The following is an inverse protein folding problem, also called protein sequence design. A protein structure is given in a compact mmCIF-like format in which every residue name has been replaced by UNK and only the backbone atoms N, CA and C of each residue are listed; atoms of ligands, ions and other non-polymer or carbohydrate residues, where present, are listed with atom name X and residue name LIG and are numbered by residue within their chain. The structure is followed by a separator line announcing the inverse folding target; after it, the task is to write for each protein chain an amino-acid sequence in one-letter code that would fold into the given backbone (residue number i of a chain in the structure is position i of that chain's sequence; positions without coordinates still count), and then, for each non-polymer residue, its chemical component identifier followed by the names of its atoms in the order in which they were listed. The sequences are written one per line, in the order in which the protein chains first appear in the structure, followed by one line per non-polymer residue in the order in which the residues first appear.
data_IF_479243529359
#
_entry.id   IF_479243529359
#
_cell.length_a   1.000
_cell.length_b   1.000
_cell.length_c   1.000
_cell.angle_alpha   90.00
_cell.angle_beta   90.00
_cell.angle_gamma   90.00
#
_symmetry.space_group_name_H-M   'P 1'
#
loop_
_entity.id
_entity.type
_entity.pdbx_description
1 polymer ?
#
# COMPACT_ATOMS: atom_id res chain seq x y z
N UNK A 1 -28.05 -13.24 -27.50
CA UNK A 1 -27.91 -14.48 -26.42
C UNK A 1 -26.39 -14.03 -25.56
N UNK A 2 -25.54 -13.24 -26.07
CA UNK A 2 -24.08 -12.88 -25.89
C UNK A 2 -24.04 -12.03 -24.28
N UNK A 3 -24.99 -11.11 -24.43
CA UNK A 3 -25.10 -10.25 -23.02
C UNK A 3 -25.12 -11.18 -21.43
N UNK A 4 -26.20 -11.97 -21.37
CA UNK A 4 -26.45 -13.02 -20.71
C UNK A 4 -25.21 -13.91 -20.33
N UNK A 5 -24.69 -14.54 -21.04
CA UNK A 5 -23.59 -15.04 -20.80
C UNK A 5 -22.29 -14.14 -20.44
N UNK A 6 -21.68 -13.18 -20.98
CA UNK A 6 -21.01 -12.27 -20.02
C UNK A 6 -21.09 -11.66 -19.30
N UNK A 7 -22.34 -11.30 -18.76
CA UNK A 7 -22.72 -10.88 -17.08
C UNK A 7 -22.54 -11.90 -15.97
N UNK A 8 -22.74 -13.25 -16.51
CA UNK A 8 -23.28 -14.28 -15.63
C UNK A 8 -21.25 -14.48 -15.08
N UNK A 9 -20.41 -14.55 -16.30
CA UNK A 9 -19.23 -14.64 -15.90
C UNK A 9 -18.56 -13.33 -15.07
N UNK A 10 -18.75 -12.21 -15.32
CA UNK A 10 -18.40 -11.20 -14.80
C UNK A 10 -18.68 -11.30 -13.38
N UNK A 11 -20.21 -11.82 -12.98
CA UNK A 11 -20.63 -11.99 -11.30
C UNK A 11 -20.04 -13.15 -10.80
N UNK A 12 -19.75 -14.22 -11.79
CA UNK A 12 -18.70 -15.39 -11.37
C UNK A 12 -17.49 -14.69 -10.36
N UNK A 13 -16.78 -14.12 -11.31
CA UNK A 13 -15.51 -13.99 -11.34
C UNK A 13 -15.58 -12.66 -10.07
N UNK A 14 -16.91 -11.67 -10.31
CA UNK A 14 -16.72 -10.97 -8.34
C UNK A 14 -17.05 -11.83 -7.54
N UNK A 15 -17.60 -12.92 -7.51
CA UNK A 15 -17.92 -13.35 -5.92
C UNK A 15 -16.74 -14.31 -5.93
N UNK A 16 -16.25 -14.74 -6.30
CA UNK A 16 -14.66 -15.73 -6.37
C UNK A 16 -13.93 -14.67 -6.06
N UNK A 17 -13.35 -13.73 -6.62
CA UNK A 17 -12.02 -12.43 -6.28
C UNK A 17 -12.96 -12.34 -4.75
N UNK A 18 -14.29 -11.69 -3.91
CA UNK A 18 -14.50 -11.40 -2.81
C UNK A 18 -14.91 -12.61 -2.14
N UNK A 19 -14.87 -13.75 -2.51
CA UNK A 19 -14.56 -15.34 -1.46
C UNK A 19 -13.15 -15.23 -1.61
N UNK A 20 -11.97 -15.02 -2.31
CA UNK A 20 -10.74 -14.94 -2.41
C UNK A 20 -10.51 -13.67 -0.99
N UNK A 21 -10.74 -12.92 -1.07
CA UNK A 21 -10.41 -11.92 0.08
C UNK A 21 -11.02 -11.67 0.99
N UNK A 22 -12.16 -12.82 0.93
CA UNK A 22 -12.89 -12.99 2.56
C UNK A 22 -11.67 -14.20 3.53
N UNK A 23 -11.33 -14.99 2.32
CA UNK A 23 -10.71 -16.24 2.88
C UNK A 23 -9.52 -15.71 3.19
N UNK A 24 -8.87 -15.22 2.45
CA UNK A 24 -7.47 -14.34 3.02
C UNK A 24 -7.56 -13.56 4.17
N UNK A 25 -8.46 -12.98 4.91
CA UNK A 25 -8.73 -11.89 6.20
C UNK A 25 -8.76 -12.91 7.02
N UNK A 26 -9.46 -13.68 7.09
CA UNK A 26 -10.06 -15.42 7.97
C UNK A 26 -8.34 -15.86 8.10
N UNK A 27 -7.80 -16.51 6.92
CA UNK A 27 -6.50 -16.69 7.32
C UNK A 27 -5.76 -15.69 7.82
N UNK A 28 -5.27 -14.42 8.07
CA UNK A 28 -4.83 -13.72 8.08
C UNK A 28 -5.62 -13.33 9.85
N UNK A 29 -6.09 -13.76 10.09
CA UNK A 29 -6.98 -13.78 11.29
C UNK A 29 -6.04 -15.24 12.44
N UNK A 30 -6.24 -16.16 11.77
CA UNK A 30 -5.93 -17.51 12.08
C UNK A 30 -3.91 -17.81 12.08
N UNK A 31 -3.79 -17.31 11.57
CA UNK A 31 -2.41 -17.59 11.00
C UNK A 31 -1.29 -16.52 11.35
N UNK A 32 -0.82 -16.99 12.40
CA UNK A 32 0.57 -15.33 12.43
C UNK A 32 1.76 -16.25 13.43
N UNK A 33 2.78 -15.24 14.52
CA UNK A 33 3.52 -16.04 15.08
C UNK A 33 2.97 -16.77 16.08
N UNK A 34 1.64 -16.69 16.56
CA UNK A 34 0.63 -17.65 17.73
C UNK A 34 -0.31 -18.33 16.81
N UNK A 35 -0.09 -19.37 17.11
CA UNK A 35 -1.67 -20.38 16.44
C UNK A 35 -2.85 -20.26 16.99
N UNK A 36 -3.42 -19.24 16.79
CA UNK A 36 -4.94 -19.23 17.34
C UNK A 36 -5.69 -20.14 16.61
N UNK A 37 -6.39 -21.07 17.68
CA UNK A 37 -7.78 -21.81 17.21
C UNK A 37 -8.78 -21.11 16.36
N UNK A 38 -9.94 -21.65 15.90
CA UNK A 38 -11.12 -20.89 15.40
C UNK A 38 -12.02 -20.63 16.30
N UNK A 39 -11.57 -21.40 17.06
CA UNK A 39 -12.25 -21.42 18.43
C UNK A 39 -11.87 -20.11 19.05
N UNK A 40 -10.61 -19.75 19.61
CA UNK A 40 -10.06 -18.48 20.05
C UNK A 40 -10.14 -17.39 19.11
N UNK A 41 -10.51 -17.58 18.37
CA UNK A 41 -10.70 -16.23 17.17
C UNK A 41 -11.74 -15.71 17.62
N UNK A 42 -13.31 -16.78 17.41
CA UNK A 42 -14.07 -16.45 17.82
C UNK A 42 -14.73 -15.83 19.32
N UNK A 43 -14.07 -16.54 20.14
CA UNK A 43 -14.61 -15.95 21.80
C UNK A 43 -13.57 -14.40 21.93
N UNK A 44 -12.26 -14.56 21.10
CA UNK A 44 -11.56 -13.47 21.37
C UNK A 44 -12.05 -11.94 20.12
N UNK A 45 -12.91 -12.28 19.48
CA UNK A 45 -13.41 -11.49 19.07
C UNK A 45 -14.97 -10.87 19.57
N UNK A 46 -15.58 -12.00 20.29
CA UNK A 46 -16.64 -11.83 20.40
C UNK A 46 -17.09 -11.98 22.39
N UNK A 47 -16.13 -12.92 22.31
CA UNK A 47 -16.94 -13.40 23.90
C UNK A 47 -16.09 -12.80 25.06
N UNK A 48 -15.68 -10.88 25.08
CA UNK A 48 -15.63 -10.06 26.35
C UNK A 48 -14.52 -10.49 27.33
N UNK A 49 -13.88 -11.35 27.23
CA UNK A 49 -12.35 -11.51 28.26
C UNK A 49 -11.19 -10.06 27.42
N UNK A 50 -11.73 -9.45 27.65
CA UNK A 50 -10.81 -8.40 27.17
C UNK A 50 -9.50 -8.50 27.52
N UNK A 51 -9.18 -8.95 28.41
CA UNK A 51 -7.66 -9.58 29.86
C UNK A 51 -6.73 -10.64 28.99
N UNK A 52 -7.78 -11.40 27.39
CA UNK A 52 -7.25 -12.68 28.05
C UNK A 52 -6.07 -12.34 26.53
N UNK A 53 -5.11 -12.99 26.68
CA UNK A 53 -3.82 -12.87 26.00
C UNK A 53 -4.05 -12.73 24.40
N UNK A 54 -5.27 -14.17 24.15
CA UNK A 54 -5.60 -13.93 22.59
C UNK A 54 -6.24 -12.52 22.15
N UNK A 55 -7.37 -12.30 22.67
CA UNK A 55 -8.07 -11.19 22.22
C UNK A 55 -6.85 -10.13 22.93
N UNK A 56 -5.89 -9.56 23.23
CA UNK A 56 -5.15 -8.31 22.82
C UNK A 56 -4.24 -8.72 21.54
N UNK A 57 -3.96 -9.75 21.66
CA UNK A 57 -3.58 -10.35 20.10
C UNK A 57 -4.01 -10.18 18.61
N UNK A 58 -5.61 -10.37 18.96
CA UNK A 58 -6.48 -10.28 17.72
C UNK A 58 -6.73 -8.74 17.45
N UNK A 59 -7.09 -7.82 18.63
CA UNK A 59 -7.44 -6.32 18.46
C UNK A 59 -6.57 -5.69 18.13
N UNK A 60 -5.30 -5.75 18.91
CA UNK A 60 -4.20 -4.78 18.92
C UNK A 60 -3.45 -5.07 17.61
N UNK A 61 -2.91 -6.55 17.20
CA UNK A 61 -1.94 -6.53 16.11
C UNK A 61 -2.90 -7.33 14.73
N UNK A 62 -3.25 -8.34 14.56
CA UNK A 62 -4.06 -8.75 13.70
C UNK A 62 -5.11 -7.93 12.76
N UNK A 63 -6.19 -7.63 14.06
CA UNK A 63 -7.56 -7.15 13.24
C UNK A 63 -7.29 -5.38 12.68
N UNK A 64 -6.19 -4.67 13.40
CA UNK A 64 -5.81 -3.96 12.54
C UNK A 64 -4.89 -3.92 11.41
N UNK A 65 -3.78 -4.89 11.28
CA UNK A 65 -2.83 -5.37 9.83
C UNK A 65 -3.64 -5.85 9.03
N UNK A 66 -4.87 -6.71 9.10
CA UNK A 66 -5.55 -7.12 8.89
C UNK A 66 -7.20 -6.36 8.04
N UNK A 67 -7.44 -5.08 8.36
CA UNK A 67 -7.78 -4.25 7.94
C UNK A 67 -6.62 -3.34 7.05
N UNK A 68 -5.81 -3.08 7.48
CA UNK A 68 -5.07 -1.97 6.96
C UNK A 68 -4.27 -2.83 5.27
N UNK A 69 -4.29 -4.72 5.34
CA UNK A 69 -3.89 -4.55 4.41
C UNK A 69 -5.46 -5.02 2.94
N UNK A 70 -6.17 -4.97 3.77
CA UNK A 70 -7.71 -4.94 2.74
C UNK A 70 -7.88 -3.11 2.43
N UNK A 71 -7.69 -2.99 3.20
CA UNK A 71 -8.10 -1.12 2.74
C UNK A 71 -6.63 -0.47 1.94
N UNK A 72 -5.62 -1.33 2.04
CA UNK A 72 -4.21 -0.74 0.88
C UNK A 72 -4.84 -1.39 -0.30
N UNK A 73 -5.18 -3.11 -0.15
CA UNK A 73 -4.97 -3.42 -1.13
C UNK A 73 -6.55 -2.67 -2.19
N UNK A 74 -7.48 -2.65 -1.43
CA UNK A 74 -8.69 -2.01 -2.36
C UNK A 74 -8.17 -0.49 -3.09
N UNK A 75 -7.54 0.82 -1.94
CA UNK A 75 -7.18 1.08 -2.18
C UNK A 75 -5.98 1.14 -3.62
N UNK A 76 -5.14 0.37 -4.03
CA UNK A 76 -4.40 0.15 -5.01
C UNK A 76 -4.81 -0.44 -6.03
N UNK A 77 -6.33 -1.19 -6.09
CA UNK A 77 -6.94 -1.45 -7.09
C UNK A 77 -7.64 -0.71 -7.44
N UNK A 78 -8.10 0.82 -7.26
CA UNK A 78 -8.91 1.69 -7.46
C UNK A 78 -7.85 2.24 -8.25
N UNK A 79 -7.03 2.92 -7.72
CA UNK A 79 -5.94 3.60 -8.24
C UNK A 79 -5.22 3.55 -9.45
N UNK A 80 -4.87 1.81 -9.56
CA UNK A 80 -4.61 0.92 -10.77
C UNK A 80 -5.65 0.89 -11.64
N UNK A 81 -6.92 0.81 -11.35
CA UNK A 81 -8.26 1.01 -12.08
C UNK A 81 -8.39 2.51 -13.04
N UNK A 82 -8.33 3.46 -12.08
CA UNK A 82 -8.38 4.77 -12.40
C UNK A 82 -7.05 5.11 -13.28
N UNK A 83 -5.98 4.68 -13.48
CA UNK A 83 -4.41 5.06 -14.06
C UNK A 83 -4.60 4.29 -15.18
N UNK A 84 -5.37 3.02 -15.36
CA UNK A 84 -5.42 2.38 -16.51
C UNK A 84 -6.28 2.83 -17.66
N UNK A 85 -7.53 3.18 -16.82
CA UNK A 85 -8.66 3.90 -17.82
C UNK A 85 -8.14 5.46 -18.37
N UNK A 86 -6.98 6.23 -17.41
CA UNK A 86 -6.90 7.74 -17.58
C UNK A 86 -5.86 7.31 -18.91
N UNK A 87 -4.67 6.68 -18.81
CA UNK A 87 -4.18 6.62 -19.60
C UNK A 87 -4.05 5.65 -20.86
N UNK A 88 -5.28 4.74 -21.31
CA UNK A 88 -5.69 3.98 -22.07
C UNK A 88 -4.67 2.62 -21.96
N UNK A 89 -4.37 2.44 -20.98
CA UNK A 89 -3.03 1.21 -20.89
C UNK A 89 -3.31 0.37 -19.71
N UNK A 90 -3.00 -0.75 -20.18
CA UNK A 90 -3.37 -1.82 -19.21
C UNK A 90 -2.49 -2.15 -18.28
N UNK A 91 -0.86 -2.03 -18.70
CA UNK A 91 0.05 -1.51 -17.52
C UNK A 91 0.36 -0.98 -16.96
N UNK A 92 -0.13 0.30 -16.57
CA UNK A 92 -0.24 1.53 -15.99
C UNK A 92 -0.77 1.29 -14.85
N UNK A 93 0.23 1.44 -13.75
CA UNK A 93 -0.15 1.05 -11.68
C UNK A 93 0.65 1.98 -11.09
N UNK A 94 0.13 2.84 -10.06
CA UNK A 94 0.91 3.65 -9.42
C UNK A 94 2.28 3.85 -8.63
N UNK A 95 2.44 2.34 -8.93
CA UNK A 95 4.24 2.07 -8.79
C UNK A 95 5.42 2.34 -10.06
N UNK A 96 4.82 2.64 -11.01
CA UNK A 96 4.99 3.33 -12.37
C UNK A 96 5.13 4.49 -12.53
N UNK A 97 4.72 5.52 -11.76
CA UNK A 97 4.28 6.79 -11.66
C UNK A 97 5.12 7.37 -10.49
N UNK A 98 5.77 6.56 -9.96
CA UNK A 98 6.65 7.26 -8.62
C UNK A 98 6.40 7.52 -7.42
N UNK A 99 5.01 7.19 -7.11
CA UNK A 99 4.46 7.14 -5.72
C UNK A 99 5.03 6.65 -4.97
N UNK A 100 5.91 5.44 -5.21
CA UNK A 100 6.33 4.93 -3.88
C UNK A 100 7.81 5.14 -3.41
N UNK A 101 8.37 5.73 -4.39
CA UNK A 101 9.87 6.41 -4.40
C UNK A 101 9.85 8.13 -4.06
N UNK A 102 8.10 8.89 -3.88
CA UNK A 102 7.83 9.66 -3.38
C UNK A 102 7.73 9.92 -1.82
N UNK A 103 6.75 8.59 -1.47
CA UNK A 103 6.77 8.24 -0.13
C UNK A 103 8.14 7.67 0.47
N UNK A 104 8.85 7.07 0.05
CA UNK A 104 9.77 6.55 0.85
C UNK A 104 10.92 7.62 0.89
N UNK A 105 11.08 8.67 -0.42
CA UNK A 105 12.46 9.97 0.03
C UNK A 105 11.83 10.86 0.99
N UNK A 106 10.20 11.12 0.86
CA UNK A 106 10.18 11.93 2.05
C UNK A 106 9.68 11.24 3.50
N UNK A 107 9.89 9.46 3.71
CA UNK A 107 9.88 9.63 4.88
C UNK A 107 11.19 9.35 5.36
N UNK A 108 12.48 8.94 4.47
CA UNK A 108 13.86 9.33 4.84
C UNK A 108 14.10 9.81 5.36
N UNK A 109 13.99 11.20 4.52
CA UNK A 109 14.16 12.34 5.09
C UNK A 109 14.00 12.92 6.67
N UNK A 110 12.42 12.51 6.59
CA UNK A 110 11.83 12.75 8.17
C UNK A 110 12.63 12.10 9.39
N UNK A 111 12.81 10.74 8.86
CA UNK A 111 13.68 10.15 9.72
C UNK A 111 15.59 10.53 10.17
N UNK A 112 16.02 11.27 9.35
CA UNK A 112 17.49 12.06 9.04
C UNK A 112 17.35 13.46 10.28
N UNK A 113 16.18 13.89 9.55
CA UNK A 113 16.34 15.29 9.57
C UNK A 113 15.46 16.37 10.81
N UNK A 114 14.24 15.31 11.11
CA UNK A 114 13.38 15.41 11.88
C UNK A 114 13.13 13.99 13.18
N UNK A 115 13.46 14.43 14.29
CA UNK A 115 13.08 13.68 15.50
C UNK A 115 11.40 13.82 15.30
N UNK A 116 10.80 12.69 14.55
CA UNK A 116 9.22 12.53 14.21
C UNK A 116 8.77 10.95 14.96
N UNK A 117 8.20 11.22 15.97
CA UNK A 117 7.16 9.87 16.14
C UNK A 117 6.83 8.89 15.09
N UNK A 118 7.13 7.71 15.07
CA UNK A 118 6.96 6.80 14.09
C UNK A 118 5.46 7.04 13.79
N UNK A 119 4.05 7.63 14.74
CA UNK A 119 3.38 7.99 14.14
C UNK A 119 3.10 9.16 12.84
N UNK A 120 3.46 9.54 12.89
CA UNK A 120 3.96 10.91 12.01
C UNK A 120 4.30 10.35 10.13
N UNK A 121 5.22 9.12 10.79
CA UNK A 121 5.75 9.01 9.28
C UNK A 121 5.07 8.51 8.49
N UNK A 122 3.77 7.90 8.32
CA UNK A 122 2.79 7.63 7.44
C UNK A 122 2.57 8.82 6.90
N UNK A 123 1.93 9.52 7.56
CA UNK A 123 1.62 10.98 6.84
C UNK A 123 2.91 12.17 5.94
N UNK A 124 4.11 11.99 6.74
CA UNK A 124 5.14 12.30 5.45
C UNK A 124 5.28 11.76 4.61
N UNK A 125 5.05 10.12 4.81
CA UNK A 125 5.13 9.54 3.12
C UNK A 125 3.80 9.67 2.36
N UNK A 126 2.43 10.07 2.86
CA UNK A 126 1.94 10.05 2.25
C UNK A 126 2.03 11.52 1.44
N UNK A 127 2.75 12.19 2.09
CA UNK A 127 2.46 14.21 1.45
C UNK A 127 3.52 13.77 0.62
N UNK A 128 4.59 12.78 0.51
CA UNK A 128 5.28 12.71 -0.42
C UNK A 128 5.49 12.11 -1.81
N UNK A 129 4.90 10.90 -1.43
CA UNK A 129 3.62 10.74 -2.57
C UNK A 129 2.97 11.34 -3.56
N UNK A 130 2.46 12.14 -2.63
CA UNK A 130 0.92 13.47 -3.12
C UNK A 130 2.10 14.11 -4.29
N UNK A 131 2.87 14.87 -3.41
CA UNK A 131 4.04 15.86 -3.87
C UNK A 131 4.51 15.35 -5.15
N UNK A 132 5.44 14.28 -4.96
CA UNK A 132 5.55 13.45 -6.39
C UNK A 132 4.68 13.44 -7.23
N UNK A 133 3.60 12.66 -7.32
CA UNK A 133 2.41 12.41 -8.53
C UNK A 133 2.38 13.87 -8.70
N UNK A 134 2.16 15.10 -7.70
CA UNK A 134 1.92 16.12 -8.24
C UNK A 134 2.75 16.93 -9.05
N UNK A 135 3.92 16.74 -9.20
CA UNK A 135 5.67 17.37 -9.69
C UNK A 135 5.32 16.25 -11.11
N UNK A 136 4.89 15.18 -11.05
CA UNK A 136 5.35 14.34 -12.10
C UNK A 136 4.07 14.69 -13.25
N UNK A 137 2.93 15.27 -12.94
CA UNK A 137 1.81 15.31 -13.60
C UNK A 137 2.03 16.65 -13.72
N UNK A 138 2.10 17.77 -13.52
CA UNK A 138 2.51 19.07 -13.49
C UNK A 138 4.10 19.60 -14.47
N UNK A 139 4.88 18.33 -15.03
CA UNK A 139 6.11 17.94 -15.74
C UNK A 139 5.34 17.41 -16.88
N UNK A 140 4.35 16.78 -16.93
CA UNK A 140 3.80 16.29 -17.92
C UNK A 140 3.08 16.91 -19.00
N UNK A 141 2.33 17.48 -17.83
CA UNK A 141 1.61 18.44 -18.73
C UNK A 141 1.97 19.90 -19.27
N UNK A 142 3.58 20.30 -19.21
CA UNK A 142 3.98 21.26 -19.68
C UNK A 142 4.79 20.87 -20.83
N UNK A 143 5.04 19.65 -20.99
CA UNK A 143 5.69 19.09 -22.26
C UNK A 143 5.15 18.42 -23.25
N UNK A 144 3.44 18.57 -23.47
CA UNK A 144 2.39 18.09 -24.52
C UNK A 144 1.71 17.70 -23.87
N UNK A 145 1.71 16.53 -22.67
CA UNK A 145 0.58 15.53 -22.14
C UNK A 145 0.72 14.43 -22.48
N UNK A 146 1.29 13.90 -23.41
CA UNK A 146 1.19 12.72 -24.26
C UNK A 146 1.69 11.86 -22.88
N UNK A 147 0.86 10.65 -22.88
CA UNK A 147 0.53 9.10 -21.73
C UNK A 147 1.79 9.03 -21.31
N UNK A 148 2.28 8.79 -22.79
CA UNK A 148 3.76 8.05 -22.86
C UNK A 148 4.69 9.42 -21.80
N UNK A 149 4.69 10.35 -21.76
CA UNK A 149 5.73 11.55 -21.28
C UNK A 149 5.77 11.04 -19.43
N UNK A 150 3.66 10.93 -19.00
CA UNK A 150 3.70 10.69 -17.64
C UNK A 150 4.92 9.65 -17.30
N UNK A 151 5.16 8.26 -18.15
CA UNK A 151 5.63 7.12 -17.79
C UNK A 151 7.08 7.60 -17.35
N UNK A 152 7.48 8.09 -18.96
CA UNK A 152 9.02 8.73 -18.78
C UNK A 152 9.17 9.25 -17.87
N UNK A 153 8.44 10.49 -17.19
CA UNK A 153 8.51 11.04 -15.95
C UNK A 153 8.71 10.93 -14.96
N UNK A 154 8.07 9.95 -14.64
CA UNK A 154 7.49 9.04 -13.62
C UNK A 154 8.87 8.33 -13.24
N UNK A 155 9.40 7.47 -13.99
CA UNK A 155 10.50 6.40 -14.10
C UNK A 155 11.59 7.75 -13.44
N UNK A 156 12.09 8.85 -14.97
CA UNK A 156 12.91 9.46 -14.37
C UNK A 156 13.37 10.01 -12.95
N UNK A 157 11.89 10.47 -12.35
CA UNK A 157 12.30 11.26 -11.25
C UNK A 157 12.12 10.02 -10.12
N UNK A 158 11.34 9.00 -10.47
CA UNK A 158 11.34 7.52 -9.33
C UNK A 158 13.24 7.65 -9.02
N UNK A 159 13.85 7.40 -10.70
CA UNK A 159 15.09 6.59 -10.26
C UNK A 159 15.86 7.99 -9.56
N UNK A 160 15.58 8.96 -9.80
CA UNK A 160 16.18 10.29 -8.75
C UNK A 160 16.10 10.55 -7.52
N UNK A 161 14.67 10.18 -7.25
CA UNK A 161 14.51 10.15 -5.66
C UNK A 161 14.99 8.75 -4.85
N UNK A 162 15.17 7.24 -5.49
CA UNK A 162 15.80 6.33 -5.30
C UNK A 162 17.26 6.76 -5.40
N UNK A 163 17.72 7.46 -5.88
CA UNK A 163 19.30 7.58 -5.68
C UNK A 163 19.31 8.71 -4.52
N UNK A 164 18.92 9.43 -4.08
CA UNK A 164 18.31 10.10 -3.00
C UNK A 164 18.01 9.53 -1.74
N UNK A 165 17.42 8.57 -1.53
CA UNK A 165 17.28 7.43 -0.35
C UNK A 165 18.39 6.47 -0.66
N UNK A 166 19.26 6.44 -1.34
CA UNK A 166 20.43 5.54 -1.71
C UNK A 166 21.46 6.30 -0.72
N UNK A 167 21.75 7.74 -1.00
CA UNK A 167 22.38 8.38 -0.44
C UNK A 167 22.25 8.88 0.94
N UNK A 168 20.94 9.09 1.20
CA UNK A 168 20.85 8.97 2.31
C UNK A 168 21.47 8.15 3.45
N UNK A 169 20.81 6.81 2.68
CA UNK A 169 21.23 5.70 3.42
C UNK A 169 22.30 5.50 4.12
N UNK A 170 23.34 5.97 3.21
CA UNK A 170 24.93 5.77 2.83
C UNK A 170 25.23 6.59 3.92
N UNK A 171 24.72 7.84 4.14
CA UNK A 171 24.84 9.15 5.19
C UNK A 171 24.90 8.64 6.31
N UNK A 172 23.74 8.10 6.97
CA UNK A 172 22.81 8.06 8.00
C UNK A 172 22.36 6.84 8.44
N UNK A 173 23.48 5.76 8.10
CA UNK A 173 23.10 4.08 8.45
C UNK A 173 21.95 4.11 9.08
N UNK A 174 21.68 4.56 10.37
CA UNK A 174 21.39 4.07 11.35
C UNK A 174 19.73 4.14 11.48
N UNK A 175 19.51 4.83 10.42
CA UNK A 175 18.06 5.03 9.67
C UNK A 175 17.71 4.44 8.60
N UNK A 176 18.49 3.36 8.19
CA UNK A 176 18.49 2.57 7.03
C UNK A 176 17.61 1.56 7.78
N UNK A 177 17.77 1.00 8.85
CA UNK A 177 17.05 -0.08 9.47
C UNK A 177 15.63 0.31 9.39
N UNK A 178 15.15 1.43 10.28
CA UNK A 178 13.86 1.55 10.29
C UNK A 178 12.83 1.83 8.60
N UNK A 179 13.51 2.75 7.88
CA UNK A 179 13.30 2.83 6.38
C UNK A 179 12.87 1.34 5.75
N UNK A 180 14.14 0.15 6.23
CA UNK A 180 13.99 -0.91 5.56
C UNK A 180 12.45 -1.61 6.21
N UNK A 181 12.42 -1.44 7.44
CA UNK A 181 10.76 -2.02 8.15
C UNK A 181 9.71 -1.36 7.78
N UNK A 182 9.82 0.06 6.99
CA UNK A 182 8.62 0.54 6.64
C UNK A 182 8.67 -0.15 4.89
N UNK A 183 9.40 0.03 4.21
CA UNK A 183 9.59 -0.67 3.21
C UNK A 183 8.74 -1.80 2.65
N UNK A 184 9.37 -2.79 4.13
CA UNK A 184 8.59 -4.20 3.71
C UNK A 184 7.49 -4.23 4.08
N UNK A 185 6.49 -3.05 5.27
CA UNK A 185 5.12 -2.67 5.51
C UNK A 185 5.33 -3.44 6.82
N UNK A 186 6.39 -2.73 7.78
CA UNK A 186 6.61 -2.73 8.79
C UNK A 186 6.93 -4.20 9.70
#
# INVERSE_FOLDING_TARGET
MTNKKQISRRALIFVILTAAAAASAVLGLLLGSAWLDFSQVWNGLWGGDANATESLILHTVRLPRVAAGLLAGAGLALSGALLQAATGNALAGPSIIGVNAGAGFAMILCLCFFPMSYRTLPLAAFLGAFACTMLIVLIAGKVGGAKVTIVLAGVAISSLLNAGISFLKLLYPDHSVSYNYFAIGG
#
